data_IF_505411523028
#
_entry.id   IF_505411523028
#
_cell.length_a   1.000
_cell.length_b   1.000
_cell.length_c   1.000
_cell.angle_alpha   90.00
_cell.angle_beta   90.00
_cell.angle_gamma   90.00
#
_symmetry.space_group_name_H-M   'P 1'
#
loop_
_entity.id
_entity.type
_entity.pdbx_description
1 polymer ?
#
# COMPACT_ATOMS: atom_id res chain seq x y z
N UNK A 1 16.74 10.45 3.41
CA UNK A 1 15.75 9.81 3.32
C UNK A 1 14.48 9.46 3.94
N UNK A 2 13.32 9.92 4.01
CA UNK A 2 12.33 9.97 5.06
C UNK A 2 11.86 8.60 5.72
N UNK A 3 11.96 7.56 4.57
CA UNK A 3 12.15 5.85 4.76
C UNK A 3 13.47 5.54 6.04
N UNK A 4 14.19 6.47 5.83
CA UNK A 4 15.37 5.82 6.63
C UNK A 4 15.34 6.22 8.43
N UNK A 5 14.77 7.34 8.34
CA UNK A 5 14.65 7.84 9.32
C UNK A 5 13.17 7.28 10.91
N UNK A 6 12.65 6.89 10.08
CA UNK A 6 11.10 6.20 10.61
C UNK A 6 10.98 4.83 10.72
N UNK A 7 10.09 4.18 11.76
CA UNK A 7 10.61 2.98 11.74
C UNK A 7 9.94 1.91 11.18
N UNK A 8 10.89 1.18 10.31
CA UNK A 8 10.50 -0.07 9.52
C UNK A 8 9.33 -0.52 9.56
N UNK A 9 8.99 -1.47 10.69
CA UNK A 9 7.97 -1.61 10.89
C UNK A 9 6.26 -0.92 10.51
N UNK A 10 6.20 0.54 10.20
CA UNK A 10 5.46 1.33 10.04
C UNK A 10 5.02 0.88 8.34
N UNK A 11 6.14 0.54 7.99
CA UNK A 11 5.82 0.45 6.40
C UNK A 11 5.20 -1.17 6.22
N UNK A 12 5.61 -2.14 7.18
CA UNK A 12 4.60 -3.25 7.15
C UNK A 12 3.30 -3.30 8.05
N UNK A 13 2.84 -2.52 8.51
CA UNK A 13 1.77 -2.07 9.53
C UNK A 13 0.59 -3.14 8.65
N UNK A 14 -0.82 -3.56 9.39
CA UNK A 14 -1.54 -3.66 8.76
C UNK A 14 -2.56 -2.02 9.39
N UNK A 15 -2.26 -1.75 9.97
CA UNK A 15 -3.32 -0.27 10.75
C UNK A 15 -3.55 0.50 9.34
N UNK A 16 -4.90 1.03 8.85
CA UNK A 16 -4.97 1.65 7.92
C UNK A 16 -4.92 3.10 8.10
N UNK A 17 -4.09 4.28 9.53
CA UNK A 17 -3.70 5.06 9.74
C UNK A 17 -1.94 4.51 9.55
N UNK A 18 -1.37 3.81 9.89
CA UNK A 18 0.20 3.52 9.68
C UNK A 18 0.50 3.59 8.72
N UNK A 19 -1.00 2.65 7.55
CA UNK A 19 0.08 2.59 6.40
C UNK A 19 0.01 3.88 5.45
N UNK A 20 -1.12 4.99 5.71
CA UNK A 20 -1.86 6.02 5.36
C UNK A 20 -0.63 7.21 5.67
N UNK A 21 0.12 7.07 6.78
CA UNK A 21 1.50 7.67 7.44
C UNK A 21 2.96 7.28 6.07
N UNK A 22 2.90 5.90 6.20
CA UNK A 22 3.98 5.23 5.67
C UNK A 22 3.90 5.87 4.15
N UNK A 23 2.60 5.81 3.52
CA UNK A 23 2.50 6.84 2.09
C UNK A 23 2.99 8.04 1.90
N UNK A 24 2.71 8.39 3.32
CA UNK A 24 2.62 9.98 3.18
C UNK A 24 4.35 10.38 3.43
N UNK A 25 4.87 9.43 3.95
CA UNK A 25 6.80 9.35 4.43
C UNK A 25 7.32 9.70 2.83
N UNK A 26 6.81 8.99 1.67
CA UNK A 26 7.01 8.57 0.06
C UNK A 26 7.06 9.69 -0.40
N UNK A 27 6.22 10.97 0.09
CA UNK A 27 5.48 11.90 -1.33
C UNK A 27 6.97 12.90 -1.15
N UNK A 28 8.03 13.04 -0.04
CA UNK A 28 9.19 13.70 -0.41
C UNK A 28 10.42 12.83 -0.68
N UNK A 29 10.21 11.70 -1.42
CA UNK A 29 11.25 10.65 -1.89
C UNK A 29 11.97 11.08 -2.88
N UNK A 30 13.05 11.82 -3.23
CA UNK A 30 13.47 11.76 -4.83
C UNK A 30 13.56 10.22 -5.63
N UNK A 31 13.72 9.39 -4.60
CA UNK A 31 13.75 7.86 -5.78
C UNK A 31 12.73 6.68 -5.25
N UNK A 32 11.52 7.99 -5.24
CA UNK A 32 9.90 7.14 -4.76
C UNK A 32 9.88 6.49 -6.31
N UNK A 33 10.03 6.70 -7.28
CA UNK A 33 9.58 5.72 -8.59
C UNK A 33 10.44 4.90 -9.13
N UNK A 34 11.60 5.02 -8.61
CA UNK A 34 12.52 3.74 -8.60
C UNK A 34 12.30 2.66 -7.45
N UNK A 35 11.83 2.97 -6.23
CA UNK A 35 11.36 2.33 -5.01
C UNK A 35 10.05 1.41 -5.60
N UNK A 36 9.40 2.29 -6.06
CA UNK A 36 8.20 0.98 -6.35
C UNK A 36 8.72 0.68 -7.60
N UNK A 37 9.08 0.92 -9.06
CA UNK A 37 9.50 -0.04 -10.26
C UNK A 37 10.30 -1.36 -9.00
N UNK A 38 11.32 -1.20 -8.37
CA UNK A 38 12.08 -2.06 -7.53
C UNK A 38 11.20 -3.70 -7.02
N UNK A 39 10.48 -2.57 -6.00
CA UNK A 39 9.25 -3.42 -5.42
C UNK A 39 8.54 -4.26 -6.48
N UNK A 40 7.58 -3.79 -7.49
CA UNK A 40 7.15 -4.54 -8.72
C UNK A 40 7.99 -5.58 -9.44
N UNK A 41 9.69 -5.24 -9.71
CA UNK A 41 10.51 -6.44 -10.21
C UNK A 41 10.71 -7.60 -9.16
N UNK A 42 10.43 -7.29 -8.30
CA UNK A 42 10.50 -8.19 -6.75
C UNK A 42 9.14 -8.87 -6.47
N UNK A 43 7.88 -8.38 -7.04
CA UNK A 43 6.74 -8.49 -6.53
C UNK A 43 7.00 -9.14 -4.97
N UNK A 44 6.85 -7.79 -3.86
CA UNK A 44 7.31 -7.81 -2.79
C UNK A 44 5.82 -8.40 -2.27
N UNK A 45 6.19 -8.94 -1.10
CA UNK A 45 4.86 -9.85 -0.76
C UNK A 45 3.87 -8.55 0.39
N UNK A 46 4.62 -7.30 0.89
CA UNK A 46 3.76 -7.11 1.46
C UNK A 46 4.29 -5.80 1.42
N UNK A 47 3.99 -4.27 2.36
CA UNK A 47 3.93 -3.31 2.34
C UNK A 47 4.34 -1.89 1.60
N UNK A 48 4.40 -1.08 2.39
CA UNK A 48 4.15 0.06 1.63
C UNK A 48 5.79 0.39 0.97
N UNK A 49 5.96 0.54 -0.57
CA UNK A 49 6.86 0.69 -1.74
C UNK A 49 6.87 1.72 -2.26
N UNK A 50 7.72 3.21 -2.51
CA UNK A 50 7.62 3.75 -3.29
C UNK A 50 6.01 4.59 -3.42
N UNK A 51 5.44 4.98 -2.40
CA UNK A 51 4.02 5.45 -1.93
C UNK A 51 3.04 4.39 -2.13
N UNK A 52 2.77 3.26 -2.92
CA UNK A 52 1.97 2.24 -3.26
C UNK A 52 1.90 1.13 -1.88
N UNK A 53 0.89 0.36 -1.66
CA UNK A 53 0.67 -0.32 -1.10
C UNK A 53 0.44 -1.65 -1.36
N UNK A 54 1.61 -2.40 -0.77
CA UNK A 54 1.46 -4.16 -2.22
C UNK A 54 0.98 -5.20 -1.00
N UNK A 55 0.49 -6.08 -1.61
CA UNK A 55 -0.26 -7.25 -0.65
C UNK A 55 0.09 -8.37 -1.62
N UNK A 56 0.14 -9.54 -1.39
CA UNK A 56 0.40 -10.78 -2.50
C UNK A 56 0.99 -10.44 -4.07
N UNK A 57 2.72 -9.57 -4.11
CA UNK A 57 3.03 -8.91 -5.05
C UNK A 57 2.38 -7.94 -5.70
N UNK A 58 0.73 -7.65 -5.44
CA UNK A 58 0.19 -6.49 -6.38
C UNK A 58 0.13 -5.17 -5.49
N UNK A 59 -0.30 -4.59 -6.17
CA UNK A 59 -0.17 -2.86 -5.54
C UNK A 59 -1.82 -2.89 -5.89
N UNK A 60 -2.26 -2.48 -3.87
CA UNK A 60 -3.55 -2.21 -4.14
C UNK A 60 -3.63 -0.76 -2.93
N UNK A 61 -5.25 -0.64 -2.92
CA UNK A 61 -5.52 0.91 -2.95
C UNK A 61 -5.70 0.59 -0.81
N UNK A 62 -5.85 -0.33 -0.55
CA UNK A 62 -6.21 -0.32 0.70
C UNK A 62 -6.67 -2.21 1.37
N UNK A 63 -5.57 -2.65 2.26
CA UNK A 63 -6.38 -4.16 2.55
C UNK A 63 -7.60 -4.29 3.01
N UNK A 64 -8.21 -5.02 2.52
CA UNK A 64 -9.57 -5.97 2.93
C UNK A 64 -9.57 -5.64 4.29
N UNK A 65 -10.26 -5.19 4.72
CA UNK A 65 -10.88 -6.01 6.13
C UNK A 65 -11.82 -7.25 6.35
N UNK A 66 -11.41 -8.06 7.19
CA UNK A 66 -11.70 -9.37 7.73
C UNK A 66 -13.33 -9.02 8.21
N UNK A 67 -14.04 -10.08 6.98
CA UNK A 67 -15.37 -9.79 7.18
C UNK A 67 -16.08 -10.12 5.95
N UNK A 68 -17.45 -10.33 5.86
CA UNK A 68 -18.08 -10.07 4.95
C UNK A 68 -18.51 -8.99 4.36
N UNK A 69 -18.21 -8.56 2.75
CA UNK A 69 -18.42 -7.23 2.17
C UNK A 69 -19.55 -6.96 2.20
N UNK A 70 -19.68 -5.49 2.61
CA UNK A 70 -20.73 -4.98 2.53
C UNK A 70 -21.78 -5.12 1.18
N UNK A 71 -22.86 -4.35 1.59
CA UNK A 71 -23.46 -4.48 0.21
C UNK A 71 -23.01 -3.31 -0.71
N UNK A 72 -22.78 -2.26 -0.29
CA UNK A 72 -21.94 -0.99 -0.66
C UNK A 72 -20.72 -1.35 -1.27
N UNK A 73 -19.76 -2.04 -0.61
CA UNK A 73 -18.73 -2.29 -1.51
C UNK A 73 -18.57 -3.58 -2.36
N UNK A 74 -19.92 -4.64 -2.61
CA UNK A 74 -20.40 -4.90 -3.30
C UNK A 74 -20.54 -4.20 -4.51
N UNK A 75 -21.73 -3.63 -4.48
CA UNK A 75 -21.86 -2.76 -5.84
C UNK A 75 -20.32 -1.91 -6.32
N UNK A 76 -20.25 -1.51 -5.25
CA UNK A 76 -18.72 -0.84 -6.24
C UNK A 76 -17.97 -1.02 -6.93
N UNK A 77 -17.69 -2.74 -6.38
CA UNK A 77 -16.71 -3.79 -7.22
C UNK A 77 -17.34 -4.29 -8.47
N UNK A 78 -18.41 -4.02 -8.76
CA UNK A 78 -19.23 -4.14 -9.91
C UNK A 78 -19.34 -3.11 -11.10
N UNK A 79 -19.30 -2.04 -10.43
CA UNK A 79 -19.58 -0.96 -11.09
C UNK A 79 -17.93 -0.92 -11.59
N UNK A 80 -16.91 -0.93 -10.61
CA UNK A 80 -15.37 -0.57 -11.69
C UNK A 80 -15.47 -1.89 -12.13
N UNK A 81 -15.84 -2.84 -12.55
CA UNK A 81 -16.06 -4.20 -13.55
C UNK A 81 -16.51 -4.13 -15.01
N UNK A 82 -17.66 -2.75 -15.69
CA UNK A 82 -18.28 -2.88 -16.31
C UNK A 82 -17.95 -1.70 -17.27
#
# INVERSE_FOLDING_TARGET
>A
MPCHTADPELFFSEAEIAIAEAKSLCGGCPVRAQCLEGAMSRAEPAGVWGGELFEDGKVIAKKRKAGRPTLSEVAAREEEAA
#
